data_IF_040816483705
#
_entry.id   IF_040816483705
#
_cell.length_a   1.000
_cell.length_b   1.000
_cell.length_c   1.000
_cell.angle_alpha   90.00
_cell.angle_beta   90.00
_cell.angle_gamma   90.00
#
_symmetry.space_group_name_H-M   'P 1'
#
loop_
_entity.id
_entity.type
_entity.pdbx_description
1 polymer ?
#
# COMPACT_ATOMS: atom_id res chain seq x y z
N UNK A 1 15.03 -5.41 0.06
CA UNK A 1 14.39 -4.26 0.90
C UNK A 1 12.99 -4.71 2.18
N UNK A 2 13.86 -4.44 3.63
CA UNK A 2 13.69 -5.10 4.28
C UNK A 2 11.94 -4.53 4.42
N UNK A 3 10.64 -5.23 4.51
CA UNK A 3 9.39 -4.52 4.76
C UNK A 3 9.51 -4.06 5.99
N UNK A 4 9.06 -3.03 6.34
CA UNK A 4 8.91 -2.28 7.76
C UNK A 4 7.88 -3.29 8.68
N UNK A 5 7.89 -4.02 9.91
CA UNK A 5 6.12 -4.78 10.31
C UNK A 5 4.90 -3.14 10.80
N UNK A 6 3.89 -3.87 10.45
CA UNK A 6 3.02 -2.83 10.81
C UNK A 6 2.13 -3.48 11.83
N UNK A 7 1.41 -2.95 12.49
CA UNK A 7 0.42 -3.07 13.74
C UNK A 7 -0.94 -2.83 12.89
N UNK A 8 -1.64 -4.07 12.62
CA UNK A 8 -3.03 -3.74 12.28
C UNK A 8 -3.99 -2.59 13.00
N UNK A 9 -4.43 -3.20 14.20
CA UNK A 9 -4.66 -1.87 14.89
C UNK A 9 -5.01 -0.85 14.75
N UNK A 10 -3.39 -0.23 14.70
CA UNK A 10 -3.13 1.10 14.64
C UNK A 10 -3.43 1.68 13.25
N UNK A 11 -3.25 0.70 12.28
CA UNK A 11 -3.53 1.25 11.14
C UNK A 11 -5.66 1.32 10.67
N UNK A 12 -6.06 0.39 11.71
CA UNK A 12 -7.34 0.89 11.42
C UNK A 12 -8.01 1.95 12.11
N UNK A 13 -7.51 1.86 13.47
CA UNK A 13 -7.51 3.42 14.37
C UNK A 13 -7.06 4.40 13.14
N UNK A 14 -6.36 4.20 12.67
CA UNK A 14 -6.03 5.89 11.85
C UNK A 14 -7.50 6.05 10.49
N UNK A 15 -7.28 4.86 9.94
CA UNK A 15 -8.54 5.01 8.90
C UNK A 15 -10.02 5.22 9.59
N UNK A 16 -10.32 5.36 10.15
CA UNK A 16 -11.89 4.94 11.22
C UNK A 16 -11.57 6.49 12.22
N UNK A 17 -10.55 7.24 12.18
CA UNK A 17 -10.38 8.84 12.93
C UNK A 17 -10.91 9.49 11.97
N UNK A 18 -11.86 10.18 11.57
CA UNK A 18 -12.75 10.92 10.49
C UNK A 18 -12.59 12.16 12.09
N UNK A 19 -12.50 13.29 11.56
CA UNK A 19 -12.41 13.67 10.22
C UNK A 19 -10.66 13.92 10.14
N UNK A 20 -10.28 13.57 8.75
CA UNK A 20 -9.16 13.96 8.24
C UNK A 20 -8.76 15.55 8.52
N UNK A 21 -8.64 16.45 8.76
CA UNK A 21 -8.63 17.79 8.90
C UNK A 21 -7.67 18.35 8.70
N UNK A 22 -7.15 19.77 8.76
CA UNK A 22 -5.75 20.30 8.42
C UNK A 22 -4.78 20.02 9.64
N UNK A 23 -5.86 19.71 10.62
CA UNK A 23 -4.80 19.56 12.21
C UNK A 23 -4.62 18.09 11.86
N UNK A 24 -4.86 16.87 11.11
CA UNK A 24 -4.54 15.68 11.34
C UNK A 24 -5.06 14.80 11.88
N UNK A 25 -4.82 13.42 11.92
CA UNK A 25 -5.57 12.19 12.22
C UNK A 25 -4.81 12.17 14.15
N UNK A 26 -6.02 11.90 15.11
CA UNK A 26 -5.41 12.06 16.45
C UNK A 26 -5.77 10.39 16.86
N UNK A 27 -4.30 9.87 17.14
CA UNK A 27 -3.57 8.19 17.25
C UNK A 27 -3.05 8.39 18.13
N UNK A 28 -4.04 7.56 19.22
CA UNK A 28 -3.08 7.32 20.59
C UNK A 28 -2.38 8.31 21.42
N UNK A 29 -3.81 9.48 21.57
CA UNK A 29 -2.89 10.97 22.14
C UNK A 29 -2.21 11.72 21.58
N UNK A 30 -1.56 11.77 19.92
CA UNK A 30 -0.88 12.22 19.42
C UNK A 30 -1.23 12.79 17.56
N UNK A 31 -1.27 14.01 17.66
CA UNK A 31 -1.71 14.33 16.46
C UNK A 31 -0.50 13.60 15.47
N UNK A 32 -1.26 13.53 13.62
CA UNK A 32 -0.55 12.80 13.04
C UNK A 32 -0.90 13.44 11.58
N UNK A 33 -0.08 14.32 11.19
CA UNK A 33 -0.11 14.64 9.60
C UNK A 33 -0.01 14.27 8.65
N UNK A 34 -1.40 13.77 7.96
CA UNK A 34 -1.84 12.91 6.33
C UNK A 34 -1.77 13.87 5.55
N UNK A 35 -0.72 14.05 4.44
CA UNK A 35 -0.82 14.74 3.45
C UNK A 35 -0.41 14.18 2.07
N UNK A 36 -0.08 14.76 0.84
CA UNK A 36 0.54 13.77 -0.33
C UNK A 36 2.18 14.65 -0.09
N UNK A 37 2.17 15.87 0.45
CA UNK A 37 3.42 16.34 0.81
C UNK A 37 4.34 15.81 1.77
N UNK A 38 3.87 14.94 2.85
CA UNK A 38 4.26 14.20 4.20
C UNK A 38 4.71 12.83 3.28
N UNK A 39 3.16 11.97 2.52
CA UNK A 39 3.36 10.64 1.96
C UNK A 39 4.74 10.89 0.94
N UNK A 40 5.06 11.54 0.30
CA UNK A 40 6.18 12.07 -1.20
C UNK A 40 7.30 11.85 -0.22
N UNK A 41 7.37 12.78 1.10
CA UNK A 41 8.73 13.14 1.97
C UNK A 41 8.98 11.39 2.28
N UNK A 42 8.35 10.45 2.57
CA UNK A 42 8.62 9.20 3.05
C UNK A 42 8.86 8.44 2.20
N UNK A 43 8.06 8.23 0.78
CA UNK A 43 8.12 7.78 -0.18
C UNK A 43 9.58 7.95 -0.93
N UNK A 44 10.11 9.03 -0.58
CA UNK A 44 11.19 10.15 -1.46
C UNK A 44 11.10 10.37 -2.73
N UNK A 45 9.52 10.51 -2.86
CA UNK A 45 8.86 11.09 -4.84
C UNK A 45 8.71 12.58 -4.69
N UNK A 46 8.99 13.11 -5.87
CA UNK A 46 9.03 14.33 -6.37
C UNK A 46 7.49 14.88 -5.96
N UNK A 47 7.52 15.98 -5.64
CA UNK A 47 6.46 16.65 -5.67
C UNK A 47 6.19 17.74 -6.87
N UNK A 48 4.90 17.03 -7.23
CA UNK A 48 4.16 17.72 -8.73
C UNK A 48 3.72 18.96 -8.11
N UNK A 49 3.78 19.87 -8.84
CA UNK A 49 2.93 21.16 -9.18
C UNK A 49 1.33 21.31 -9.18
N UNK A 50 1.43 20.60 -10.39
CA UNK A 50 -0.17 19.70 -11.31
C UNK A 50 0.04 18.58 -11.87
N UNK A 51 -0.78 17.42 -10.83
CA UNK A 51 -0.69 16.18 -10.99
C UNK A 51 -1.86 16.29 -12.37
N UNK A 52 -1.31 15.30 -13.17
CA UNK A 52 -2.16 15.13 -14.25
C UNK A 52 -3.32 14.44 -14.19
N UNK A 53 -4.84 14.67 -14.19
CA UNK A 53 -6.07 14.01 -14.12
C UNK A 53 -6.50 12.87 -15.00
N UNK A 54 -5.08 11.72 -14.44
CA UNK A 54 -5.21 10.48 -15.28
C UNK A 54 -6.79 9.59 -14.90
N UNK A 55 -7.66 9.82 -13.77
CA UNK A 55 -8.89 9.30 -14.12
C UNK A 55 -9.84 9.77 -15.41
N UNK A 56 -9.65 10.84 -15.62
CA UNK A 56 -10.12 11.44 -16.96
C UNK A 56 -9.49 10.83 -18.54
N UNK A 57 -9.04 10.19 -18.17
CA UNK A 57 -8.22 9.54 -19.73
C UNK A 57 -9.69 8.92 -20.13
N UNK A 58 -9.65 8.93 -21.58
CA UNK A 58 -10.55 8.47 -22.61
C UNK A 58 -9.89 7.18 -22.50
N UNK A 59 -10.75 6.17 -21.68
CA UNK A 59 -10.44 4.63 -21.64
C UNK A 59 -10.37 4.01 -22.93
N UNK A 60 -10.99 3.76 -24.03
CA UNK A 60 -10.88 3.59 -25.02
C UNK A 60 -9.18 3.58 -25.92
N UNK A 61 -8.70 5.30 -25.34
CA UNK A 61 -7.50 5.65 -26.24
C UNK A 61 -6.23 4.62 -24.99
N UNK A 62 -6.93 4.48 -24.01
CA UNK A 62 -5.44 4.08 -22.95
C UNK A 62 -5.87 2.30 -23.29
N UNK A 63 -6.70 1.66 -23.32
CA UNK A 63 -6.42 0.22 -24.03
C UNK A 63 -6.21 0.08 -25.42
N UNK A 64 -6.15 1.39 -26.79
CA UNK A 64 -5.70 0.66 -27.73
C UNK A 64 -4.14 0.92 -27.73
N UNK A 65 -3.74 2.02 -27.06
CA UNK A 65 -2.52 2.09 -26.61
C UNK A 65 -1.77 1.01 -25.66
N UNK A 66 -2.24 0.23 -24.76
CA UNK A 66 -1.50 -0.73 -23.95
C UNK A 66 -2.03 -1.83 -24.46
N UNK A 67 -2.23 -2.12 -25.65
CA UNK A 67 -2.56 -3.28 -26.60
C UNK A 67 -1.90 -3.46 -27.52
N UNK A 68 -1.35 -2.43 -28.28
CA UNK A 68 -0.52 -2.02 -29.63
C UNK A 68 -1.42 -2.20 -30.44
N UNK A 69 -2.85 -1.40 -30.39
CA UNK A 69 -4.09 -1.75 -31.08
C UNK A 69 -4.73 -2.90 -31.40
N UNK A 70 -4.63 -4.26 -30.72
CA UNK A 70 -5.42 -5.01 -30.59
C UNK A 70 -7.22 -5.26 -30.07
N UNK A 71 -6.94 -4.05 -28.94
CA UNK A 71 -8.40 -4.08 -28.60
C UNK A 71 -8.45 -2.58 -28.87
N UNK A 72 -9.65 -2.31 -29.43
CA UNK A 72 -10.52 -0.83 -30.08
C UNK A 72 -10.98 -0.34 -28.94
N UNK A 73 -11.52 -0.87 -27.38
CA UNK A 73 -12.34 -0.64 -26.18
C UNK A 73 -12.21 -1.28 -25.49
N UNK A 74 -13.43 -1.28 -24.33
CA UNK A 74 -13.36 -2.24 -23.69
C UNK A 74 -14.43 -3.09 -23.70
N UNK A 75 -15.09 -3.48 -24.59
CA UNK A 75 -15.46 -4.46 -25.08
C UNK A 75 -14.67 -5.59 -25.95
N UNK A 76 -14.49 -7.00 -25.51
CA UNK A 76 -13.63 -7.95 -25.49
C UNK A 76 -12.38 -7.51 -25.17
N UNK A 77 -12.08 -6.81 -24.33
CA UNK A 77 -10.63 -6.36 -23.49
C UNK A 77 -11.04 -7.76 -22.89
N UNK A 78 -9.72 -8.13 -22.54
CA UNK A 78 -8.80 -9.04 -21.96
C UNK A 78 -7.22 -8.14 -21.60
N UNK A 79 -6.81 -8.57 -19.99
CA UNK A 79 -6.09 -8.46 -19.66
C UNK A 79 -4.87 -9.02 -19.89
N UNK A 80 -4.76 -10.06 -21.14
CA UNK A 80 -3.93 -10.76 -21.48
C UNK A 80 -3.51 -10.27 -23.01
N UNK A 81 -4.50 -9.21 -23.49
CA UNK A 81 -4.37 -8.73 -24.65
C UNK A 81 -3.25 -7.44 -24.68
N UNK A 82 -3.07 -7.38 -23.26
CA UNK A 82 -1.81 -6.17 -22.86
C UNK A 82 -0.78 -6.71 -23.42
N UNK A 83 0.29 -5.37 -23.81
CA UNK A 83 2.01 -6.14 -24.44
C UNK A 83 2.78 -6.02 -23.52
N UNK A 84 3.57 -6.79 -23.41
CA UNK A 84 4.58 -7.59 -22.49
C UNK A 84 4.90 -6.54 -21.22
N UNK A 85 5.09 -5.23 -21.69
CA UNK A 85 5.52 -4.23 -20.71
C UNK A 85 4.25 -3.55 -20.16
N UNK A 86 3.29 -3.51 -20.40
CA UNK A 86 1.67 -3.08 -19.70
C UNK A 86 1.26 -4.02 -19.06
N UNK A 87 1.57 -5.58 -19.60
CA UNK A 87 1.47 -6.58 -18.51
C UNK A 87 1.97 -6.69 -17.08
N UNK A 88 3.10 -6.36 -17.34
CA UNK A 88 4.29 -6.56 -16.26
C UNK A 88 3.63 -5.00 -14.95
N UNK A 89 3.80 -3.72 -15.89
CA UNK A 89 3.22 -2.97 -15.12
C UNK A 89 2.23 -2.68 -14.49
N UNK A 90 1.11 -3.35 -14.94
CA UNK A 90 -0.36 -3.98 -14.60
C UNK A 90 -0.29 -4.39 -13.17
N UNK A 91 0.58 -5.79 -13.05
CA UNK A 91 0.77 -6.09 -11.34
C UNK A 91 1.73 -5.33 -10.57
N UNK A 92 2.19 -4.59 -11.10
CA UNK A 92 2.42 -3.57 -10.36
C UNK A 92 2.13 -2.49 -10.04
N UNK A 93 1.34 -2.07 -10.72
CA UNK A 93 0.43 -0.82 -10.25
C UNK A 93 -1.00 -1.49 -9.85
N UNK A 94 -1.68 -3.05 -9.74
CA UNK A 94 -2.32 -3.74 -8.94
C UNK A 94 -2.25 -3.95 -7.38
N UNK A 95 -0.75 -3.93 -7.40
CA UNK A 95 -0.31 -4.31 -6.14
C UNK A 95 0.28 -3.04 -4.95
N UNK A 96 0.92 -2.20 -5.63
CA UNK A 96 1.78 -1.01 -5.12
C UNK A 96 0.92 0.31 -5.68
N UNK A 97 0.51 1.03 -6.38
CA UNK A 97 0.00 2.24 -6.69
C UNK A 97 -1.45 2.11 -6.81
N UNK A 98 -2.21 1.54 -6.87
CA UNK A 98 -3.55 0.96 -6.66
C UNK A 98 -4.08 0.04 -6.61
N UNK A 99 -3.98 -0.23 -5.46
CA UNK A 99 -4.61 -1.65 -4.73
C UNK A 99 -5.99 -1.75 -4.58
N UNK A 100 -6.57 -2.66 -4.62
CA UNK A 100 -8.15 -2.71 -4.68
C UNK A 100 -8.33 -4.10 -4.96
N UNK A 101 -9.41 -4.47 -5.17
CA UNK A 101 -10.58 -5.67 -5.56
C UNK A 101 -10.25 -6.09 -7.33
N UNK A 102 -10.28 -6.62 -8.03
CA UNK A 102 -10.48 -6.99 -9.24
C UNK A 102 -12.14 -6.85 -10.04
N UNK A 103 -12.43 -5.59 -9.78
CA UNK A 103 -13.71 -5.31 -10.13
C UNK A 103 -14.03 -3.82 -11.27
N UNK A 104 -14.16 -4.30 -12.36
CA UNK A 104 -14.52 -3.13 -14.02
C UNK A 104 -13.60 -2.21 -12.84
N UNK A 105 -14.27 -1.64 -12.37
CA UNK A 105 -13.92 0.53 -12.25
C UNK A 105 -12.50 0.12 -11.76
N UNK A 106 -12.03 -0.67 -10.92
CA UNK A 106 -10.20 -1.06 -10.68
C UNK A 106 -9.21 -0.98 -11.81
N UNK A 107 -10.02 -2.05 -12.74
CA UNK A 107 -8.86 -2.54 -13.68
C UNK A 107 -9.32 -1.14 -14.96
N UNK A 108 -10.35 -0.52 -14.86
CA UNK A 108 -10.60 0.66 -15.90
C UNK A 108 -9.53 1.67 -14.97
N UNK A 109 -9.53 1.72 -14.20
CA UNK A 109 -8.78 3.31 -13.59
C UNK A 109 -7.21 2.68 -13.36
N UNK A 110 -6.86 1.45 -13.30
CA UNK A 110 -5.42 0.86 -13.11
C UNK A 110 -4.99 1.27 -14.65
N UNK A 111 -5.87 1.15 -15.71
CA UNK A 111 -5.71 1.05 -17.27
C UNK A 111 -4.98 2.80 -17.61
N UNK A 112 -6.42 3.34 -17.21
CA UNK A 112 -6.02 5.00 -17.38
C UNK A 112 -4.50 5.09 -16.71
N UNK A 113 -4.35 4.63 -15.51
CA UNK A 113 -3.29 5.60 -14.99
C UNK A 113 -1.76 4.67 -15.58
N UNK A 114 -1.68 3.40 -16.25
CA UNK A 114 -1.05 3.30 -16.40
C UNK A 114 -0.76 3.87 -17.82
N UNK A 115 -1.62 4.07 -18.84
CA UNK A 115 -1.70 5.04 -19.91
C UNK A 115 -0.72 6.17 -19.38
N UNK A 116 -1.33 7.01 -18.40
CA UNK A 116 -1.24 8.44 -17.81
C UNK A 116 0.75 8.34 -17.88
N UNK A 117 1.16 7.12 -17.62
CA UNK A 117 2.21 6.66 -16.74
C UNK A 117 3.21 6.17 -18.46
N UNK A 118 2.87 5.21 -19.03
CA UNK A 118 3.17 5.16 -20.73
C UNK A 118 3.36 6.37 -21.69
N UNK A 119 2.41 7.40 -20.98
CA UNK A 119 2.90 9.22 -21.72
C UNK A 119 3.62 10.03 -21.32
N UNK A 120 4.15 9.37 -19.97
CA UNK A 120 4.86 10.06 -18.89
C UNK A 120 4.40 11.41 -18.52
N UNK A 121 3.42 11.80 -18.38
CA UNK A 121 2.39 12.54 -17.44
C UNK A 121 3.04 12.74 -16.44
N UNK A 122 2.99 13.35 -15.12
CA UNK A 122 3.69 13.54 -14.69
C UNK A 122 2.35 13.59 -13.41
N UNK A 123 2.39 12.67 -12.56
CA UNK A 123 1.76 11.93 -11.66
C UNK A 123 2.12 11.93 -10.28
N UNK A 124 1.48 12.76 -9.20
CA UNK A 124 2.04 13.14 -7.50
C UNK A 124 1.83 12.02 -7.27
N UNK A 125 2.60 11.09 -6.81
CA UNK A 125 2.69 9.85 -5.91
C UNK A 125 1.39 9.97 -4.56
N UNK A 126 1.64 11.44 -3.92
CA UNK A 126 1.55 11.53 -2.51
C UNK A 126 -0.34 11.51 -2.80
N UNK A 127 -0.22 12.69 -3.43
CA UNK A 127 -2.12 12.47 -4.28
C UNK A 127 -2.74 11.21 -4.76
N UNK A 128 -1.99 9.90 -4.94
CA UNK A 128 -2.38 9.05 -5.68
C UNK A 128 -2.61 7.97 -4.37
N UNK A 129 -2.21 8.34 -3.54
CA UNK A 129 -1.55 7.49 -1.97
C UNK A 129 -3.03 7.91 -1.17
N UNK A 130 -3.04 9.66 -0.86
CA UNK A 130 -3.58 10.32 -0.19
C UNK A 130 -5.26 9.83 -0.66
N UNK A 131 -5.53 9.81 -1.41
CA UNK A 131 -6.93 9.73 -2.37
C UNK A 131 -7.44 8.66 -1.66
N UNK A 132 -6.95 7.11 -2.25
CA UNK A 132 -6.99 6.10 -2.00
C UNK A 132 -7.40 5.63 -0.40
N UNK A 133 -6.40 6.60 0.26
CA UNK A 133 -6.93 6.39 1.95
C UNK A 133 -8.00 6.76 2.26
N UNK A 134 -8.42 8.49 1.62
CA UNK A 134 -9.20 9.03 2.11
C UNK A 134 -11.16 8.23 1.18
N UNK A 135 -10.64 7.20 0.34
CA UNK A 135 -11.62 6.62 -0.05
C UNK A 135 -11.89 5.60 0.60
N UNK A 136 -11.02 4.90 1.20
CA UNK A 136 -11.53 3.56 2.34
C UNK A 136 -11.81 4.21 3.52
N UNK A 137 -11.62 5.73 3.96
CA UNK A 137 -12.15 5.58 5.31
C UNK A 137 -13.56 5.78 5.44
N UNK A 138 -14.19 5.87 4.22
CA UNK A 138 -15.78 6.00 3.58
C UNK A 138 -16.54 4.57 3.98
N UNK A 139 -15.76 3.16 4.01
CA UNK A 139 -16.12 2.33 4.05
C UNK A 139 -16.45 1.52 5.61
N UNK A 140 -17.10 1.40 5.70
CA UNK A 140 -17.81 0.79 6.60
C UNK A 140 -17.00 -0.68 7.39
N UNK A 141 -16.75 -1.57 6.41
CA UNK A 141 -15.66 -2.36 6.48
C UNK A 141 -14.42 -2.23 6.33
N UNK A 142 -13.99 -2.42 7.52
CA UNK A 142 -12.40 -1.82 7.47
C UNK A 142 -11.61 -3.84 8.01
N UNK A 143 -12.52 -4.89 8.08
CA UNK A 143 -12.26 -6.01 8.80
C UNK A 143 -11.13 -7.03 7.72
N UNK A 144 -11.31 -6.74 6.31
CA UNK A 144 -10.14 -7.54 5.53
C UNK A 144 -9.19 -7.14 4.91
N UNK A 145 -9.34 -5.62 3.91
CA UNK A 145 -8.33 -5.33 2.83
C UNK A 145 -7.82 -3.17 3.65
N UNK A 146 -6.91 -3.41 4.34
CA UNK A 146 -6.11 -2.49 4.19
C UNK A 146 -5.62 -1.70 2.99
N UNK A 147 -5.42 -0.68 2.84
CA UNK A 147 -4.58 0.04 1.87
C UNK A 147 -3.81 0.19 2.15
N UNK A 148 -2.33 0.87 1.79
CA UNK A 148 -1.14 1.12 1.90
C UNK A 148 -0.55 1.10 3.58
N UNK A 149 -1.59 -0.54 4.18
CA UNK A 149 -0.88 -0.50 5.58
C UNK A 149 0.45 0.13 6.46
N UNK A 150 1.78 -0.91 5.22
CA UNK A 150 2.73 -0.15 5.64
C UNK A 150 3.55 0.95 5.81
N UNK A 151 2.50 1.78 4.40
CA UNK A 151 3.38 3.01 4.39
C UNK A 151 2.30 4.16 5.53
N UNK A 152 1.34 3.70 5.89
CA UNK A 152 0.61 4.15 6.85
C UNK A 152 1.18 4.12 8.30
N UNK A 153 1.43 3.23 8.29
CA UNK A 153 2.52 2.65 9.80
C UNK A 153 3.73 3.45 9.75
N UNK A 154 4.36 3.45 8.75
CA UNK A 154 5.67 4.15 9.11
C UNK A 154 5.66 5.47 8.63
N UNK A 155 4.79 6.29 8.05
CA UNK A 155 4.31 7.56 8.21
C UNK A 155 3.54 7.87 9.56
N UNK A 156 3.51 7.28 11.04
CA UNK A 156 3.08 7.53 11.82
C UNK A 156 4.21 7.12 12.25
N UNK A 157 5.21 6.61 12.48
CA UNK A 157 6.22 6.11 13.13
C UNK A 157 7.29 7.36 12.80
N UNK A 158 7.46 7.92 11.57
CA UNK A 158 8.16 8.85 11.44
C UNK A 158 7.85 9.90 11.71
N UNK A 159 6.91 10.29 12.54
CA UNK A 159 6.23 11.69 13.34
C UNK A 159 6.67 11.55 14.68
N UNK A 160 6.40 10.49 15.36
CA UNK A 160 5.86 10.28 16.54
C UNK A 160 6.05 8.59 17.09
N UNK A 161 6.84 8.26 17.97
CA UNK A 161 6.56 6.90 18.46
C UNK A 161 5.20 6.12 18.69
N UNK A 162 4.68 5.20 18.07
CA UNK A 162 3.30 4.82 18.49
C UNK A 162 3.47 3.80 19.29
N UNK A 163 3.20 4.11 20.50
CA UNK A 163 2.90 2.84 21.82
C UNK A 163 2.32 2.02 21.33
N UNK A 164 3.01 0.71 21.81
CA UNK A 164 2.04 -0.71 21.43
C UNK A 164 0.99 -0.59 22.69
N UNK A 165 -0.30 -1.17 22.75
CA UNK A 165 -1.35 -1.13 23.98
C UNK A 165 -1.62 -2.44 23.89
N UNK A 166 -1.84 -3.10 24.94
CA UNK A 166 -2.61 -4.29 25.62
C UNK A 166 -3.70 -4.80 24.44
N UNK A 167 -3.98 -5.29 23.81
CA UNK A 167 -4.78 -6.14 22.91
C UNK A 167 -4.61 -5.67 21.47
N UNK A 168 -3.61 -5.18 20.97
CA UNK A 168 -2.85 -4.64 19.83
C UNK A 168 -2.75 -6.18 19.39
N UNK A 169 -2.65 -6.20 17.92
CA UNK A 169 -2.72 -7.59 17.39
C UNK A 169 -1.23 -7.29 17.04
N UNK A 170 -0.91 -8.65 16.83
CA UNK A 170 0.91 -8.47 16.41
C UNK A 170 1.26 -7.61 15.40
N UNK A 171 2.41 -7.34 15.20
CA UNK A 171 2.75 -6.85 14.08
C UNK A 171 3.11 -7.48 12.80
N UNK A 172 2.46 -7.38 11.61
CA UNK A 172 2.57 -8.05 10.40
C UNK A 172 3.76 -7.59 9.63
N UNK A 173 4.32 -8.69 9.17
CA UNK A 173 5.72 -8.50 8.28
C UNK A 173 6.90 -8.50 9.32
N UNK A 174 7.06 -8.50 10.47
CA UNK A 174 8.29 -9.27 10.83
C UNK A 174 9.39 -10.22 9.95
N UNK A 175 10.40 -10.25 9.97
CA UNK A 175 11.25 -10.51 9.60
C UNK A 175 11.42 -12.57 10.09
N UNK A 176 10.62 -13.69 9.97
CA UNK A 176 10.86 -14.81 11.18
C UNK A 176 12.51 -14.52 11.02
N UNK A 177 12.37 -14.86 12.69
CA UNK A 177 14.46 -15.17 12.67
C UNK A 177 14.37 -16.43 12.52
N UNK A 178 15.65 -16.30 11.55
CA UNK A 178 16.18 -17.66 10.86
C UNK A 178 17.29 -17.98 11.69
N UNK A 179 16.87 -18.53 13.04
CA UNK A 179 17.58 -19.02 13.79
C UNK A 179 16.94 -19.91 15.32
N UNK A 180 16.51 -21.27 15.51
CA UNK A 180 15.89 -21.82 16.53
C UNK A 180 15.50 -23.00 15.71
N UNK A 181 16.86 -23.92 15.07
CA UNK A 181 17.44 -25.29 15.43
C UNK A 181 18.32 -25.39 16.09
N UNK A 182 18.39 -25.15 17.63
CA UNK A 182 19.47 -25.47 18.54
C UNK A 182 18.73 -26.98 19.18
N UNK A 183 19.57 -27.78 18.60
CA UNK A 183 18.87 -29.39 18.92
C UNK A 183 18.61 -29.74 20.20
N UNK A 184 17.53 -30.38 20.10
CA UNK A 184 17.35 -31.11 21.23
C UNK A 184 18.64 -31.87 21.86
N UNK A 185 19.41 -31.69 22.44
CA UNK A 185 19.78 -32.78 23.59
C UNK A 185 20.17 -32.61 25.02
N UNK A 186 19.13 -33.29 25.29
CA UNK A 186 19.23 -33.75 26.40
C UNK A 186 20.35 -33.81 27.80
N UNK A 187 19.42 -33.45 28.77
CA UNK A 187 20.11 -34.10 30.31
C UNK A 187 21.34 -33.93 31.20
N UNK A 188 20.94 -33.52 32.01
CA UNK A 188 22.31 -33.11 33.52
C UNK A 188 22.92 -34.39 33.84
N UNK A 189 23.76 -34.99 33.54
CA UNK A 189 24.93 -35.68 33.91
C UNK A 189 25.34 -35.32 35.26
N UNK A 190 24.67 -35.98 36.41
CA UNK A 190 25.55 -35.57 37.84
C UNK A 190 26.86 -36.38 37.93
N UNK A 191 27.85 -35.86 38.62
CA UNK A 191 29.29 -36.46 38.65
C UNK A 191 28.73 -36.77 40.30
N UNK A 192 28.57 -38.30 40.04
CA UNK A 192 29.23 -38.94 41.33
C UNK A 192 30.47 -39.38 41.15
N UNK A 193 31.63 -38.88 42.69
CA UNK A 193 32.54 -39.25 43.04
C UNK A 193 32.82 -40.89 43.50
N UNK A 194 33.81 -41.55 42.89
CA UNK A 194 33.98 -42.78 43.25
C UNK A 194 34.98 -43.17 44.76
N UNK A 195 33.97 -43.57 45.50
CA UNK A 195 35.75 -44.38 46.86
C UNK A 195 35.26 -45.73 46.60
#
# INVERSE_FOLDING_TARGET
MHVHPFCPRVVREFISNQPFDDEGVLIRGHGFQFSPSVINRLMMTPSVTQSFGWREVVLKEAISHLTGGECSGWTGFNLNALINPFRTLYRVCELNWLPGPEVDLMIKNRLRLLYAVAKRNPISFGHLVYDQVIEMTRLTDLDTNLVFPNLIYQLLMLQHEVPLLPGDEEAIGRGFPIHGFAGDTSGPRGHRRLN
#
